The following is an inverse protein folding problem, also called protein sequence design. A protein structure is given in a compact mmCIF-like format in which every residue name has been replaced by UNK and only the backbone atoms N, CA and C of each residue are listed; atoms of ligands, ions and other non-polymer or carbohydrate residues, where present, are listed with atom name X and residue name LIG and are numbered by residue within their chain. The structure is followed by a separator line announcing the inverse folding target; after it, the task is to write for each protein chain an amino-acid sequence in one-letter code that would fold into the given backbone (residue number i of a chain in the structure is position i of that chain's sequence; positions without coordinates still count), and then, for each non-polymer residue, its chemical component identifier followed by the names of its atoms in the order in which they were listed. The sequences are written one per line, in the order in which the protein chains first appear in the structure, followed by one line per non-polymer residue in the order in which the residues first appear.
data_IF_691162650456
#
_entry.id   IF_691162650456
#
_cell.length_a   1.000
_cell.length_b   1.000
_cell.length_c   1.000
_cell.angle_alpha   90.00
_cell.angle_beta   90.00
_cell.angle_gamma   90.00
#
_symmetry.space_group_name_H-M   'P 1'
#
loop_
_entity.id
_entity.type
_entity.pdbx_description
1 polymer ?
#
# COMPACT_ATOMS: atom_id res chain seq x y z
N UNK A 1 -3.85 -14.75 51.86
CA UNK A 1 -2.94 -14.79 50.44
C UNK A 1 -1.99 -13.34 50.98
N UNK A 2 -0.67 -13.91 50.79
CA UNK A 2 0.03 -12.93 51.53
C UNK A 2 0.99 -11.34 50.56
N UNK A 3 0.77 -10.44 51.02
CA UNK A 3 1.36 -9.19 50.10
C UNK A 3 2.61 -9.66 49.37
N UNK A 4 3.67 -10.29 49.74
CA UNK A 4 4.64 -10.82 48.44
C UNK A 4 3.95 -11.46 47.64
N UNK A 5 2.78 -12.21 47.60
CA UNK A 5 2.12 -13.20 46.70
C UNK A 5 1.46 -11.98 45.57
N UNK A 6 0.94 -11.15 45.74
CA UNK A 6 0.46 -10.55 45.27
C UNK A 6 1.09 -9.45 44.47
N UNK A 7 2.52 -8.78 45.41
CA UNK A 7 3.36 -8.11 44.22
C UNK A 7 3.82 -8.78 43.42
N UNK A 8 4.14 -10.36 43.53
CA UNK A 8 4.84 -11.20 42.60
C UNK A 8 3.86 -11.16 41.37
N UNK A 9 2.34 -11.62 41.70
CA UNK A 9 1.65 -11.67 40.55
C UNK A 9 1.37 -10.96 40.16
N UNK A 10 1.30 -9.38 40.15
CA UNK A 10 1.43 -8.23 39.74
C UNK A 10 2.48 -7.81 38.66
N UNK A 11 3.29 -8.18 38.97
CA UNK A 11 4.76 -7.81 38.53
C UNK A 11 4.99 -8.94 37.41
N UNK A 12 4.25 -10.10 37.62
CA UNK A 12 4.78 -11.02 36.20
C UNK A 12 3.34 -10.54 35.32
N UNK A 13 2.10 -9.99 36.05
CA UNK A 13 1.03 -9.67 35.06
C UNK A 13 2.16 -8.05 34.02
N UNK A 14 2.12 -7.18 34.47
CA UNK A 14 2.86 -5.90 34.17
C UNK A 14 3.69 -6.44 32.93
N UNK A 15 5.19 -8.08 33.34
CA UNK A 15 6.12 -8.30 32.21
C UNK A 15 5.17 -9.03 30.94
N UNK A 16 3.94 -9.66 31.76
CA UNK A 16 3.17 -10.26 30.41
C UNK A 16 2.61 -9.43 29.29
N UNK A 17 2.15 -8.36 30.11
CA UNK A 17 1.24 -7.16 29.53
C UNK A 17 2.57 -6.36 28.73
N UNK A 18 3.59 -5.86 28.81
CA UNK A 18 4.47 -5.21 28.23
C UNK A 18 4.92 -6.46 27.18
N UNK A 19 5.12 -7.15 27.55
CA UNK A 19 5.91 -8.02 26.44
C UNK A 19 4.52 -8.61 24.98
N UNK A 20 3.42 -8.65 25.06
CA UNK A 20 2.30 -8.46 24.68
C UNK A 20 2.09 -7.56 23.78
N UNK A 21 2.53 -6.16 24.59
CA UNK A 21 2.44 -4.68 23.47
C UNK A 21 3.41 -4.87 22.66
N UNK A 22 5.11 -5.56 22.86
CA UNK A 22 6.27 -5.58 21.88
C UNK A 22 6.08 -6.15 21.02
N UNK A 23 5.33 -7.31 21.57
CA UNK A 23 4.77 -8.23 19.89
C UNK A 23 3.80 -7.99 19.27
N UNK A 24 2.84 -7.70 19.66
CA UNK A 24 1.60 -6.73 19.28
C UNK A 24 2.09 -5.66 17.86
N UNK A 25 3.11 -4.88 18.53
CA UNK A 25 3.49 -3.79 18.37
C UNK A 25 4.62 -4.12 16.75
N UNK A 26 5.81 -5.15 17.05
CA UNK A 26 6.03 -5.55 16.06
C UNK A 26 5.96 -6.34 14.93
N UNK A 27 4.95 -6.66 15.16
CA UNK A 27 3.87 -7.57 14.49
C UNK A 27 2.98 -6.76 13.01
N UNK A 28 2.91 -5.58 14.11
CA UNK A 28 1.72 -4.47 12.98
C UNK A 28 3.45 -3.68 12.08
N UNK A 29 4.49 -3.63 12.72
CA UNK A 29 5.30 -3.20 12.28
C UNK A 29 6.11 -3.83 10.86
N UNK A 30 6.03 -5.10 11.29
CA UNK A 30 6.68 -5.73 9.92
C UNK A 30 5.82 -6.30 9.33
N UNK A 31 4.34 -6.26 9.12
CA UNK A 31 3.13 -6.20 8.28
C UNK A 31 2.73 -5.12 7.47
N UNK A 32 3.42 -3.83 8.26
CA UNK A 32 3.71 -2.50 7.47
C UNK A 32 4.66 -2.55 6.36
N UNK A 33 5.97 -3.11 7.11
CA UNK A 33 6.95 -3.52 6.04
C UNK A 33 6.76 -3.91 5.03
N UNK A 34 5.72 -5.27 5.06
CA UNK A 34 6.14 -6.47 4.20
C UNK A 34 4.95 -5.37 2.84
N UNK A 35 3.87 -4.16 3.32
CA UNK A 35 2.84 -3.97 2.65
C UNK A 35 3.88 -3.11 1.64
N UNK A 36 4.82 -2.00 2.73
CA UNK A 36 5.30 -1.19 1.45
C UNK A 36 6.10 -1.64 0.54
N UNK A 37 6.89 -3.11 1.02
CA UNK A 37 7.79 -3.48 0.00
C UNK A 37 7.07 -4.15 -1.22
N UNK A 38 5.74 -4.72 -0.88
CA UNK A 38 5.18 -5.56 -1.72
C UNK A 38 4.53 -3.86 -2.82
N UNK A 39 4.46 -2.73 -2.18
CA UNK A 39 3.41 -1.55 -3.39
C UNK A 39 4.87 -1.14 -4.20
N UNK A 40 6.13 -1.19 -3.56
CA UNK A 40 7.17 -0.56 -3.94
C UNK A 40 7.61 -2.01 -5.36
N UNK A 41 7.68 -3.06 -5.06
CA UNK A 41 7.64 -4.23 -6.28
C UNK A 41 6.53 -4.13 -7.39
N UNK A 42 5.73 -3.76 -6.99
CA UNK A 42 4.79 -3.35 -7.40
C UNK A 42 4.68 -2.55 -8.95
N UNK A 43 5.27 -1.18 -8.30
CA UNK A 43 5.43 -0.27 -8.31
C UNK A 43 6.66 -0.44 -9.55
N UNK A 44 7.63 -0.96 -9.31
CA UNK A 44 9.05 -1.68 -10.00
C UNK A 44 9.34 0.15 -10.57
N UNK A 45 10.10 0.21 -12.06
CA UNK A 45 10.43 1.32 -12.09
C UNK A 45 9.59 2.76 -12.47
N UNK A 46 8.46 2.34 -11.92
CA UNK A 46 7.47 3.52 -11.76
C UNK A 46 7.56 4.23 -10.56
N UNK A 47 7.82 3.37 -9.75
CA UNK A 47 7.99 4.07 -8.02
C UNK A 47 9.44 5.47 -7.64
N UNK A 48 8.31 6.26 -7.56
CA UNK A 48 8.71 7.69 -7.25
C UNK A 48 8.85 7.96 -5.92
N UNK A 49 9.96 7.60 -5.09
CA UNK A 49 10.20 7.92 -3.43
C UNK A 49 9.72 9.34 -3.25
N UNK A 50 10.20 10.37 -4.00
CA UNK A 50 10.13 11.57 -4.15
C UNK A 50 8.54 12.90 -3.80
N UNK A 51 7.61 11.95 -5.00
CA UNK A 51 7.04 12.27 -5.58
C UNK A 51 5.60 13.45 -4.59
N UNK A 52 5.81 14.37 -4.66
CA UNK A 52 4.65 15.34 -3.82
C UNK A 52 3.27 15.00 -3.86
N UNK A 53 3.12 14.33 -4.61
CA UNK A 53 1.53 13.55 -4.31
C UNK A 53 1.06 12.60 -3.36
N UNK A 54 2.48 12.25 -2.68
CA UNK A 54 2.34 11.34 -1.45
C UNK A 54 2.84 11.65 0.19
N UNK A 55 2.69 13.04 -0.30
CA UNK A 55 3.08 13.76 1.09
C UNK A 55 1.77 13.59 2.10
N UNK A 56 0.73 13.05 2.33
CA UNK A 56 -0.44 12.82 3.02
C UNK A 56 0.46 12.21 4.62
N UNK A 57 -0.02 12.91 5.47
CA UNK A 57 0.53 13.05 6.73
C UNK A 57 -0.63 12.24 7.28
N UNK A 58 -0.87 10.60 7.05
CA UNK A 58 -1.68 9.55 7.45
C UNK A 58 -1.24 8.77 8.87
N UNK A 59 -0.76 9.52 9.72
CA UNK A 59 -0.59 9.89 10.99
C UNK A 59 0.48 8.57 11.36
N UNK A 60 0.95 8.36 12.29
CA UNK A 60 1.76 7.31 12.96
C UNK A 60 1.55 5.90 12.31
N UNK A 61 0.31 4.81 12.57
CA UNK A 61 0.16 4.02 11.97
C UNK A 61 0.10 4.08 10.61
N UNK A 62 -0.88 4.74 9.79
CA UNK A 62 -0.76 5.29 8.39
C UNK A 62 0.29 5.52 7.53
N UNK A 63 1.30 6.45 8.15
CA UNK A 63 2.74 6.11 7.19
C UNK A 63 3.34 5.17 7.40
N UNK A 64 3.44 4.06 8.59
CA UNK A 64 3.97 2.46 8.76
C UNK A 64 3.30 1.62 7.92
N UNK A 65 2.28 1.67 7.26
CA UNK A 65 1.46 1.06 5.95
C UNK A 65 1.37 0.88 4.83
N UNK A 66 0.80 2.44 4.86
CA UNK A 66 0.82 3.27 3.48
C UNK A 66 2.06 3.21 2.85
N UNK A 67 2.49 2.96 1.50
CA UNK A 67 3.97 3.42 0.80
C UNK A 67 3.54 4.58 0.50
N UNK A 68 4.87 5.84 0.45
CA UNK A 68 4.58 7.07 -0.10
C UNK A 68 5.58 6.71 -1.41
N UNK A 69 5.59 7.95 -2.10
CA UNK A 69 6.03 8.06 -3.72
C UNK A 69 5.35 7.73 -4.70
N UNK A 70 4.55 6.69 -4.41
CA UNK A 70 3.74 5.50 -5.67
C UNK A 70 2.74 6.25 -5.96
N UNK A 71 1.81 5.97 -7.22
CA UNK A 71 0.90 6.31 -7.59
C UNK A 71 -0.58 6.00 -6.55
N UNK A 72 -1.54 6.37 -5.67
CA UNK A 72 -2.32 5.47 -5.05
C UNK A 72 -3.71 5.84 -5.37
N UNK A 73 -4.99 5.09 -5.40
CA UNK A 73 -6.45 5.46 -5.66
C UNK A 73 -7.35 4.86 -4.73
N UNK A 74 -8.54 5.09 -4.38
CA UNK A 74 -9.46 4.36 -3.86
C UNK A 74 -9.75 3.56 -4.26
N UNK A 75 -9.66 2.36 -3.13
CA UNK A 75 -10.61 0.87 -3.87
C UNK A 75 -12.12 1.21 -4.24
N UNK A 76 -12.69 1.87 -3.77
CA UNK A 76 -14.13 2.27 -4.27
C UNK A 76 -13.87 3.02 -5.46
N UNK A 77 -12.77 3.72 -6.03
CA UNK A 77 -12.61 4.49 -7.65
C UNK A 77 -12.21 3.37 -8.20
N UNK A 78 -11.61 2.50 -8.13
CA UNK A 78 -11.36 1.51 -8.80
C UNK A 78 -12.46 0.26 -9.22
N UNK A 79 -13.34 0.20 -8.10
CA UNK A 79 -14.34 -0.69 -8.03
C UNK A 79 -13.96 -2.52 -8.20
N UNK A 80 -12.85 -2.53 -7.92
CA UNK A 80 -12.40 -3.88 -8.62
C UNK A 80 -11.31 -4.36 -7.02
N UNK A 81 -11.31 -3.68 -5.91
CA UNK A 81 -10.56 -4.03 -4.56
C UNK A 81 -11.91 -4.39 -3.72
N UNK A 82 -12.68 -4.78 -3.83
CA UNK A 82 -14.02 -5.58 -2.81
C UNK A 82 -14.03 -5.62 -1.44
N UNK A 83 -12.64 -6.47 -0.92
CA UNK A 83 -12.28 -6.99 0.65
C UNK A 83 -10.77 -6.67 0.51
N UNK A 84 -10.18 -4.79 -0.04
CA UNK A 84 -8.98 -4.48 0.40
C UNK A 84 -9.52 -3.57 1.89
N UNK A 85 -9.13 -3.97 3.25
CA UNK A 85 -9.16 -3.19 4.50
C UNK A 85 -8.70 -2.07 4.24
N UNK A 86 -7.96 -1.60 3.29
CA UNK A 86 -6.56 -0.25 3.21
C UNK A 86 -8.08 0.57 2.31
N UNK A 87 -7.59 2.24 3.19
CA UNK A 87 -8.55 3.06 2.74
C UNK A 87 -7.81 3.44 1.32
N UNK A 88 -6.46 2.87 0.67
CA UNK A 88 -6.19 3.44 -0.47
C UNK A 88 -5.32 2.26 -1.07
N UNK A 89 -4.88 2.20 -2.50
CA UNK A 89 -4.32 1.01 -2.68
C UNK A 89 -3.26 1.49 -4.17
N UNK A 90 -2.16 0.98 -4.42
CA UNK A 90 -1.24 1.29 -4.99
C UNK A 90 -1.97 1.38 -6.83
N UNK A 91 -1.56 1.85 -7.31
CA UNK A 91 -2.02 2.42 -8.99
C UNK A 91 -0.80 1.97 -9.88
N UNK A 92 -0.61 1.22 -10.75
CA UNK A 92 0.20 1.30 -12.02
C UNK A 92 -0.31 1.40 -13.50
N UNK A 93 0.39 1.64 -14.66
CA UNK A 93 -0.26 1.03 -15.57
C UNK A 93 0.57 0.51 -16.27
N UNK A 94 0.69 -0.57 -16.74
CA UNK A 94 0.85 -2.39 -17.63
C UNK A 94 1.47 -1.28 -18.79
N UNK A 95 3.01 -2.49 -19.63
CA UNK A 95 3.09 -2.16 -20.43
C UNK A 95 2.21 -2.45 -21.34
N UNK A 96 1.09 -2.96 -21.52
CA UNK A 96 -0.15 -3.49 -21.97
C UNK A 96 -1.00 -1.87 -22.39
N UNK A 97 -0.58 -0.97 -21.54
CA UNK A 97 -1.00 0.34 -21.43
C UNK A 97 -2.60 0.28 -20.91
N UNK A 98 -2.85 -1.10 -19.58
CA UNK A 98 -3.85 -0.88 -19.01
C UNK A 98 -3.33 -0.66 -17.28
N UNK A 99 -4.33 0.01 -16.49
CA UNK A 99 -4.20 0.39 -15.33
C UNK A 99 -4.56 -0.88 -14.11
N UNK A 100 -3.83 -0.96 -13.52
CA UNK A 100 -3.77 -2.25 -12.42
C UNK A 100 -3.98 -1.39 -11.16
N UNK A 101 -4.11 -2.03 -10.26
CA UNK A 101 -4.33 -1.87 -8.78
C UNK A 101 -3.50 -3.11 -7.92
N UNK A 102 -2.81 -2.95 -6.67
CA UNK A 102 -2.87 -3.87 -5.92
C UNK A 102 -3.65 -3.86 -5.05
N UNK A 103 -4.73 -4.70 -4.93
CA UNK A 103 -5.51 -5.21 -3.80
C UNK A 103 -4.59 -6.32 -2.90
N UNK A 104 -5.13 -5.52 -1.56
CA UNK A 104 -5.09 -6.93 -0.48
C UNK A 104 -3.57 -6.05 0.61
N UNK A 105 -3.60 -7.50 1.34
CA UNK A 105 -2.24 -6.91 2.54
C UNK A 105 -1.49 -8.06 2.48
N UNK A 106 0.00 -7.73 1.74
CA UNK A 106 1.11 -8.57 2.18
C UNK A 106 1.39 -9.86 1.35
N UNK A 107 1.31 -10.65 1.70
CA UNK A 107 1.95 -12.07 0.33
C UNK A 107 0.30 -12.52 -0.38
N UNK A 108 -1.08 -12.20 -0.13
CA UNK A 108 -2.24 -12.22 -0.32
C UNK A 108 -2.60 -11.19 -1.86
N UNK A 109 -1.63 -10.22 -1.49
CA UNK A 109 -1.56 -8.69 -2.53
C UNK A 109 -1.82 -9.29 -3.87
N UNK A 110 -3.25 -8.86 -4.80
CA UNK A 110 -3.26 -9.12 -5.87
C UNK A 110 -2.88 -8.15 -6.98
N UNK A 111 -2.61 -8.04 -8.28
CA UNK A 111 -2.41 -7.11 -8.90
C UNK A 111 -3.86 -7.09 -10.05
N UNK A 112 -4.50 -6.00 -9.61
CA UNK A 112 -5.83 -6.69 -10.49
C UNK A 112 -6.35 -5.42 -11.20
N UNK A 113 -6.55 -5.90 -13.19
CA UNK A 113 -6.74 -4.55 -13.66
C UNK A 113 -7.84 -3.96 -13.83
N UNK A 114 -8.06 -2.99 -13.79
CA UNK A 114 -9.55 -1.60 -13.74
C UNK A 114 -9.56 -1.15 -15.19
N UNK A 115 -10.78 -0.59 -15.31
CA UNK A 115 -11.21 -0.04 -16.60
C UNK A 115 -11.43 1.36 -15.88
N UNK A 116 -10.27 2.23 -16.74
CA UNK A 116 -10.47 3.85 -16.20
C UNK A 116 -12.05 4.09 -17.06
N UNK A 117 -12.39 3.73 -17.69
CA UNK A 117 -13.65 3.70 -18.94
C UNK A 117 -14.57 3.70 -18.13
N UNK A 118 -14.73 2.78 -16.82
CA UNK A 118 -15.84 1.76 -16.31
C UNK A 118 -16.51 2.97 -14.91
N UNK A 119 -15.17 3.88 -14.56
CA UNK A 119 -15.61 5.07 -13.51
C UNK A 119 -17.00 6.19 -14.07
N UNK A 120 -17.51 5.92 -12.92
CA UNK A 120 -18.46 6.71 -12.96
C UNK A 120 -18.42 8.26 -13.10
N UNK A 121 -17.79 9.09 -12.01
CA UNK A 121 -17.31 10.47 -12.19
C UNK A 121 -16.44 10.76 -13.47
N UNK A 122 -17.19 11.69 -14.36
CA UNK A 122 -16.89 12.28 -15.81
C UNK A 122 -15.25 12.91 -15.56
N UNK A 123 -15.07 13.46 -13.80
CA UNK A 123 -14.23 14.33 -13.74
C UNK A 123 -12.72 13.67 -13.18
N UNK A 124 -12.98 12.71 -12.37
CA UNK A 124 -11.83 11.39 -12.02
C UNK A 124 -11.59 10.55 -13.28
N UNK A 125 -12.46 10.29 -14.00
CA UNK A 125 -11.82 9.35 -15.18
C UNK A 125 -11.14 10.37 -16.20
N UNK A 126 -11.64 12.25 -16.44
CA UNK A 126 -10.97 12.44 -17.25
C UNK A 126 -9.47 12.69 -16.65
N UNK A 127 -9.20 13.39 -15.35
CA UNK A 127 -8.06 13.29 -14.87
C UNK A 127 -6.92 11.95 -14.60
N UNK A 128 -7.64 10.97 -14.55
CA UNK A 128 -6.89 9.83 -14.71
C UNK A 128 -6.36 9.32 -15.86
N UNK A 129 -7.30 9.51 -17.46
CA UNK A 129 -6.94 9.52 -18.82
C UNK A 129 -5.34 10.44 -18.77
N UNK A 130 -5.69 11.30 -18.47
CA UNK A 130 -4.58 12.41 -18.51
C UNK A 130 -3.01 12.64 -17.82
N UNK A 131 -3.65 11.61 -16.53
CA UNK A 131 -2.04 11.24 -15.61
C UNK A 131 -2.03 9.65 -16.37
N UNK A 132 -2.53 9.04 -16.65
CA UNK A 132 -1.91 8.15 -17.83
C UNK A 132 -1.33 8.18 -19.02
N UNK A 133 -1.81 9.02 -19.48
CA UNK A 133 -1.47 9.30 -21.12
C UNK A 133 0.28 10.30 -20.56
N UNK A 134 0.09 11.14 -19.95
CA UNK A 134 1.44 11.99 -19.40
C UNK A 134 2.24 10.87 -19.29
N UNK A 135 2.23 9.67 -18.07
CA UNK A 135 3.48 8.71 -17.51
C UNK A 135 3.44 7.48 -18.61
N UNK A 136 2.60 7.08 -19.52
CA UNK A 136 2.72 6.45 -20.93
C UNK A 136 3.86 7.36 -21.64
N UNK A 137 3.74 8.80 -22.24
CA UNK A 137 4.44 9.23 -23.10
C UNK A 137 5.81 9.56 -22.49
N UNK A 138 5.91 9.91 -20.90
CA UNK A 138 7.28 10.01 -19.94
C UNK A 138 8.06 8.89 -20.18
N UNK A 139 7.46 7.36 -20.17
CA UNK A 139 7.59 5.98 -19.89
C UNK A 139 8.27 5.35 -21.17
N UNK A 140 7.98 5.93 -22.49
CA UNK A 140 8.00 5.21 -23.76
C UNK A 140 9.54 5.97 -24.03
N UNK A 141 10.30 6.36 -22.79
CA UNK A 141 12.15 6.83 -23.05
C UNK A 141 12.60 5.56 -22.04
N UNK A 142 12.17 5.36 -21.67
CA UNK A 142 12.96 3.60 -21.27
C UNK A 142 12.79 2.51 -21.81
N UNK A 143 12.79 2.67 -23.30
CA UNK A 143 13.22 1.12 -24.28
C UNK A 143 14.48 0.95 -23.87
N UNK A 144 14.59 -0.42 -23.22
CA UNK A 144 15.01 -1.69 -23.59
C UNK A 144 15.13 -2.90 -22.47
N UNK A 145 13.83 -3.70 -22.50
CA UNK A 145 13.69 -4.72 -21.74
C UNK A 145 14.13 -5.92 -22.52
N UNK A 146 14.80 -6.39 -22.29
CA UNK A 146 15.53 -7.12 -22.49
C UNK A 146 14.76 -9.01 -21.92
N UNK A 147 14.06 -9.16 -22.93
CA UNK A 147 13.01 -10.57 -21.97
C UNK A 147 14.43 -11.42 -22.09
N UNK A 148 14.43 -12.18 -20.98
CA UNK A 148 15.35 -13.14 -21.27
C UNK A 148 14.09 -14.64 -21.04
N UNK A 149 13.68 -15.23 -21.82
CA UNK A 149 13.39 -16.66 -22.10
C UNK A 149 14.03 -17.46 -20.85
#
# INVERSE_FOLDING_TARGET
MSLSFIARVLRQLAIMFVFTVLVGAGFIYYAGKQHQQAAIDFWGEQYQPDAISTQIDWGFIGNLVIPRGGPIISPSIAGVCPNTPLPVVPLKIGPDGRSYVLCGIGSEAVATSFDVNAIEDEEMRKTLKTMFEEELENGVKGDKWTSKS
#
